data_IF_886648374072
#
_entry.id   IF_886648374072
#
_cell.length_a   1.000
_cell.length_b   1.000
_cell.length_c   1.000
_cell.angle_alpha   90.00
_cell.angle_beta   90.00
_cell.angle_gamma   90.00
#
_symmetry.space_group_name_H-M   'P 1'
#
loop_
_entity.id
_entity.type
_entity.pdbx_description
1 polymer ?
#
# COMPACT_ATOMS: atom_id res chain seq x y z
N UNK A 1 5.73 -1.18 23.13
CA UNK A 1 6.84 -1.81 22.15
C UNK A 1 6.32 -3.14 22.35
N UNK A 2 6.46 -4.09 21.57
CA UNK A 2 6.24 -5.36 21.38
C UNK A 2 7.74 -6.26 21.40
N UNK A 3 7.63 -7.32 21.99
CA UNK A 3 9.13 -8.06 22.07
C UNK A 3 9.37 -8.71 21.02
N UNK A 4 10.57 -9.09 20.20
CA UNK A 4 10.85 -9.62 19.37
C UNK A 4 9.96 -11.28 19.23
N UNK A 5 9.85 -11.77 18.07
CA UNK A 5 8.78 -12.95 18.03
C UNK A 5 7.44 -13.08 18.37
N UNK A 6 6.85 -12.34 19.02
CA UNK A 6 5.86 -11.82 20.09
C UNK A 6 4.43 -12.33 19.13
N UNK A 7 4.75 -12.46 17.71
CA UNK A 7 3.45 -12.47 16.70
C UNK A 7 3.35 -14.03 16.06
N UNK A 8 2.48 -14.98 15.79
CA UNK A 8 2.24 -16.13 14.96
C UNK A 8 2.14 -15.14 13.70
N UNK A 9 0.86 -14.22 13.51
CA UNK A 9 0.88 -13.49 12.32
C UNK A 9 0.10 -12.29 12.89
N UNK A 10 0.34 -11.73 11.86
CA UNK A 10 0.57 -10.09 11.06
C UNK A 10 -0.86 -10.10 10.21
N UNK A 11 -1.60 -9.49 10.71
CA UNK A 11 -2.74 -8.85 9.34
C UNK A 11 -2.57 -7.02 9.16
N UNK A 12 -2.47 -6.74 8.05
CA UNK A 12 -1.68 -4.99 7.91
C UNK A 12 -2.75 -5.12 6.37
N UNK A 13 -3.79 -4.23 6.45
CA UNK A 13 -4.74 -4.65 5.41
C UNK A 13 -4.71 -2.79 5.12
N UNK A 14 -4.22 -2.61 4.01
CA UNK A 14 -3.89 -1.03 3.01
C UNK A 14 -3.34 0.23 3.91
N UNK A 15 -2.77 0.60 5.02
CA UNK A 15 -2.40 1.33 6.04
C UNK A 15 -1.19 1.96 5.69
N UNK A 16 -0.45 1.25 4.76
CA UNK A 16 1.00 1.77 4.46
C UNK A 16 0.81 3.40 3.48
N UNK A 17 -0.19 3.42 3.10
CA UNK A 17 -0.57 5.30 2.22
C UNK A 17 -0.32 6.27 3.68
N UNK A 18 -0.68 5.55 4.83
CA UNK A 18 -0.46 6.56 5.85
C UNK A 18 1.17 7.19 6.32
N UNK A 19 2.09 5.84 6.06
CA UNK A 19 3.27 6.42 6.26
C UNK A 19 4.29 7.38 5.44
N UNK A 20 5.29 7.88 5.88
CA UNK A 20 5.50 8.60 4.56
C UNK A 20 6.71 7.49 4.11
N UNK A 21 7.63 6.77 5.01
CA UNK A 21 8.57 5.63 4.73
C UNK A 21 7.92 4.20 5.34
N UNK A 22 7.76 3.32 3.86
CA UNK A 22 7.12 2.22 4.40
C UNK A 22 8.61 1.24 5.00
N UNK A 23 9.73 0.99 4.85
CA UNK A 23 10.40 0.45 5.11
C UNK A 23 10.99 -0.55 6.37
N UNK A 24 10.76 1.02 7.53
CA UNK A 24 10.78 1.12 8.52
C UNK A 24 9.56 -0.21 9.28
N UNK A 25 7.99 0.09 8.49
CA UNK A 25 7.31 -0.51 8.87
C UNK A 25 7.46 -2.06 8.51
N UNK A 26 8.22 -2.24 7.38
CA UNK A 26 8.74 -3.69 7.18
C UNK A 26 8.99 -4.32 8.23
N UNK A 27 10.42 -4.25 8.51
CA UNK A 27 11.31 -4.15 9.40
C UNK A 27 11.04 -4.24 10.96
N UNK A 28 9.66 -3.78 11.37
CA UNK A 28 9.48 -3.92 12.65
C UNK A 28 8.35 -4.80 12.40
N UNK A 29 7.55 -5.11 11.58
CA UNK A 29 6.75 -6.63 11.18
C UNK A 29 7.76 -7.84 11.13
N UNK A 30 8.60 -7.69 10.64
CA UNK A 30 9.50 -9.20 10.80
C UNK A 30 10.06 -9.15 11.88
N UNK A 31 10.27 -8.09 13.22
CA UNK A 31 11.09 -8.04 13.86
C UNK A 31 10.30 -8.80 15.16
N UNK A 32 8.93 -8.32 14.70
CA UNK A 32 7.66 -8.72 16.04
C UNK A 32 7.32 -9.97 15.40
N UNK A 33 7.23 -10.97 14.11
CA UNK A 33 7.35 -12.15 14.28
C UNK A 33 7.86 -13.24 14.20
N UNK A 34 7.38 -14.36 14.83
CA UNK A 34 8.64 -15.34 15.74
C UNK A 34 8.72 -16.20 14.07
N UNK A 35 10.16 -17.10 13.98
CA UNK A 35 10.29 -17.54 12.98
C UNK A 35 9.29 -18.49 12.62
N UNK A 36 9.09 -18.60 11.63
CA UNK A 36 8.01 -19.78 10.58
C UNK A 36 6.70 -18.44 10.98
N UNK A 37 6.68 -17.53 11.57
CA UNK A 37 5.65 -16.45 11.16
C UNK A 37 5.13 -16.02 9.91
N UNK A 38 3.78 -15.47 9.60
CA UNK A 38 3.78 -14.73 8.53
C UNK A 38 2.70 -13.61 8.66
N UNK A 39 2.94 -12.56 7.88
CA UNK A 39 2.05 -11.37 7.32
C UNK A 39 1.17 -11.66 6.15
N UNK A 40 0.11 -11.36 6.53
CA UNK A 40 -0.79 -10.82 5.11
C UNK A 40 -0.61 -9.57 4.98
N UNK A 41 -0.37 -8.26 3.79
CA UNK A 41 -0.35 -7.16 3.79
C UNK A 41 -1.38 -7.19 2.36
N UNK A 42 -1.99 -5.86 2.46
CA UNK A 42 -2.49 -5.05 1.25
C UNK A 42 -2.35 -4.28 1.23
N UNK A 43 -2.49 -3.13 0.19
CA UNK A 43 -2.10 -2.47 -0.44
C UNK A 43 -2.59 -2.19 -2.07
N UNK A 44 -3.23 -0.64 -2.58
CA UNK A 44 -3.34 -0.06 -3.76
C UNK A 44 -2.17 -0.30 -4.33
N UNK A 45 -2.46 -0.61 -5.87
CA UNK A 45 -1.48 -0.32 -7.00
C UNK A 45 -1.08 0.70 -7.27
N UNK A 46 0.13 1.08 -7.25
CA UNK A 46 0.80 2.53 -7.12
C UNK A 46 0.45 3.63 -8.45
N UNK A 47 0.07 2.96 -9.35
CA UNK A 47 -0.26 3.33 -10.56
C UNK A 47 -1.85 4.15 -10.13
N UNK A 48 -2.84 3.28 -9.44
CA UNK A 48 -3.94 4.21 -9.02
C UNK A 48 -4.07 5.29 -8.44
N UNK A 49 -3.03 5.80 -7.73
CA UNK A 49 -2.61 6.97 -7.27
C UNK A 49 -1.86 8.17 -8.10
N UNK A 50 -1.81 7.69 -9.10
CA UNK A 50 -1.29 9.10 -10.28
C UNK A 50 -2.10 9.52 -11.11
N UNK A 51 -3.57 9.26 -11.00
CA UNK A 51 -4.35 9.85 -12.07
C UNK A 51 -4.97 10.94 -11.76
N UNK A 52 -5.14 11.32 -12.26
CA UNK A 52 -6.26 12.68 -12.60
C UNK A 52 -7.72 12.73 -11.70
N UNK A 53 -7.97 12.97 -10.44
CA UNK A 53 -9.24 12.75 -9.64
C UNK A 53 -10.22 13.03 -10.20
N UNK A 54 -10.74 14.37 -10.67
CA UNK A 54 -11.39 14.81 -11.77
C UNK A 54 -11.62 14.41 -13.09
N UNK A 55 -10.73 13.74 -13.66
CA UNK A 55 -11.18 12.63 -14.87
C UNK A 55 -11.55 11.28 -14.40
N UNK A 56 -10.83 10.89 -13.36
CA UNK A 56 -11.31 9.54 -12.70
C UNK A 56 -12.78 9.23 -12.17
N UNK A 57 -13.37 10.31 -11.22
CA UNK A 57 -14.60 10.57 -11.44
C UNK A 57 -15.69 10.73 -12.28
N UNK A 58 -15.31 10.60 -13.89
CA UNK A 58 -16.15 10.62 -15.03
C UNK A 58 -15.91 9.18 -15.28
N UNK A 59 -15.13 8.48 -15.16
CA UNK A 59 -14.43 6.90 -15.10
C UNK A 59 -13.58 7.34 -16.93
N UNK A 60 -12.46 8.39 -16.66
CA UNK A 60 -11.40 8.66 -17.58
C UNK A 60 -10.55 8.81 -16.93
N UNK A 61 -9.12 7.92 -17.32
CA UNK A 61 -8.16 7.48 -16.91
C UNK A 61 -6.89 8.27 -17.44
N UNK A 62 -6.35 9.19 -17.00
CA UNK A 62 -5.36 9.84 -17.32
C UNK A 62 -4.11 10.39 -15.97
N UNK A 63 -2.94 9.77 -16.61
CA UNK A 63 -1.91 9.95 -15.52
C UNK A 63 -1.77 11.67 -15.25
N UNK A 64 -1.99 11.82 -14.23
CA UNK A 64 -1.07 13.26 -13.93
C UNK A 64 -0.22 13.52 -12.94
N UNK A 65 0.15 12.58 -11.88
CA UNK A 65 1.37 12.30 -10.94
C UNK A 65 2.14 11.47 -11.20
N UNK A 66 3.69 11.70 -10.74
CA UNK A 66 4.55 11.07 -10.65
C UNK A 66 5.15 10.61 -9.67
N UNK A 67 5.82 9.32 -10.00
CA UNK A 67 6.65 8.51 -8.65
C UNK A 67 7.95 9.20 -8.22
N UNK A 68 8.06 9.62 -6.91
CA UNK A 68 7.17 9.31 -6.11
C UNK A 68 6.20 10.78 -5.56
N UNK A 69 4.95 10.07 -5.37
CA UNK A 69 3.98 11.14 -5.06
C UNK A 69 3.06 11.00 -3.58
N UNK A 70 2.45 12.41 -3.41
CA UNK A 70 1.73 12.23 -1.89
C UNK A 70 0.89 13.80 -1.62
N UNK A 71 -0.11 13.21 -1.23
CA UNK A 71 -1.11 14.76 -1.17
C UNK A 71 -0.30 16.09 -0.21
N UNK A 72 0.99 15.96 -0.14
CA UNK A 72 1.67 16.69 0.04
C UNK A 72 2.15 18.19 -0.87
N UNK A 73 2.40 17.25 -2.09
CA UNK A 73 2.56 17.88 -3.20
C UNK A 73 1.26 18.92 -3.90
N UNK A 74 0.18 18.74 -3.06
CA UNK A 74 -1.44 18.98 -3.47
C UNK A 74 -1.02 20.49 -3.08
N UNK A 75 -1.41 22.03 -3.55
CA UNK A 75 -2.14 22.72 -2.71
C UNK A 75 -3.45 22.67 -1.94
N UNK A 76 -4.11 23.54 -0.60
CA UNK A 76 -4.52 23.05 0.03
C UNK A 76 -6.34 22.66 -0.55
N UNK A 77 -5.92 23.36 -1.35
CA UNK A 77 -7.72 23.69 -2.54
C UNK A 77 -7.65 22.79 -3.33
N UNK A 78 -6.42 22.17 -4.02
CA UNK A 78 -7.01 20.30 -4.75
C UNK A 78 -7.01 19.56 -3.44
N UNK A 79 -6.12 19.70 -2.43
CA UNK A 79 -6.63 18.42 -1.57
C UNK A 79 -8.44 18.54 -0.55
N UNK A 80 -8.76 20.07 -0.60
CA UNK A 80 -9.91 19.99 -0.26
C UNK A 80 -11.00 19.73 -1.31
N UNK A 81 -10.69 19.69 -2.37
CA UNK A 81 -11.28 19.68 -3.46
C UNK A 81 -11.63 18.30 -3.69
N UNK A 82 -10.57 17.55 -3.63
CA UNK A 82 -10.68 16.17 -3.97
C UNK A 82 -10.70 15.38 -2.94
N UNK A 83 -10.76 15.44 -1.63
CA UNK A 83 -10.42 14.76 -0.67
C UNK A 83 -11.27 15.17 0.68
N UNK A 84 -11.46 16.65 0.69
CA UNK A 84 -11.73 16.98 2.11
C UNK A 84 -10.90 17.13 2.44
N UNK A 85 -11.07 18.29 3.68
CA UNK A 85 -10.39 19.53 4.37
C UNK A 85 -9.78 18.32 5.88
N UNK A 86 -10.37 17.37 6.16
CA UNK A 86 -10.03 16.62 6.99
C UNK A 86 -9.85 15.38 6.75
N UNK A 87 -9.40 15.26 5.25
CA UNK A 87 -8.75 14.06 4.76
C UNK A 87 -7.31 13.44 5.38
N UNK A 88 -6.81 12.68 5.77
CA UNK A 88 -5.32 12.27 6.07
C UNK A 88 -4.35 12.18 4.86
N UNK A 89 -3.10 12.60 4.84
CA UNK A 89 -2.32 12.23 4.28
C UNK A 89 -1.92 11.04 3.75
N UNK A 90 -2.18 11.10 2.40
CA UNK A 90 -1.55 9.63 1.60
C UNK A 90 -0.50 9.61 0.69
N UNK A 91 0.46 8.92 1.04
CA UNK A 91 1.63 8.38 0.43
C UNK A 91 1.90 7.41 -0.74
N UNK A 92 1.84 7.68 -2.15
CA UNK A 92 2.14 6.82 -3.01
C UNK A 92 3.72 5.70 -3.51
N UNK A 93 3.52 4.70 -2.54
CA UNK A 93 4.69 4.09 -2.52
C UNK A 93 4.99 3.13 -3.84
N UNK A 94 6.12 2.39 -4.28
CA UNK A 94 6.53 2.29 -5.17
C UNK A 94 6.43 0.70 -4.90
N UNK A 95 6.28 -0.04 -5.96
CA UNK A 95 6.54 -1.39 -5.82
C UNK A 95 7.76 -2.01 -5.58
N UNK A 96 8.73 -1.53 -5.18
CA UNK A 96 10.06 -1.75 -4.73
C UNK A 96 9.73 -1.39 -3.55
N UNK A 97 8.72 -0.37 -2.78
CA UNK A 97 8.99 -0.22 -1.13
C UNK A 97 8.21 -1.26 -0.89
N UNK A 98 6.87 -1.51 -1.71
CA UNK A 98 6.12 -2.76 -0.88
C UNK A 98 6.53 -3.73 -1.19
N UNK A 99 7.09 -4.07 -2.37
CA UNK A 99 7.39 -5.86 -2.22
C UNK A 99 9.07 -5.99 -1.49
N UNK A 100 9.60 -5.37 -2.85
CA UNK A 100 11.01 -5.64 -2.00
C UNK A 100 11.31 -4.86 -0.73
N UNK A 101 10.80 -3.71 -0.32
CA UNK A 101 11.07 -3.58 1.18
C UNK A 101 10.44 -4.54 2.09
N UNK A 102 9.59 -5.35 1.95
CA UNK A 102 9.36 -6.99 2.55
C UNK A 102 10.71 -7.68 2.50
N UNK A 103 11.10 -7.76 1.64
CA UNK A 103 12.17 -8.87 0.95
C UNK A 103 13.37 -7.96 1.41
N UNK A 104 13.79 -6.94 1.86
CA UNK A 104 14.98 -6.74 2.13
C UNK A 104 14.54 -6.76 3.70
N UNK A 105 13.84 -6.73 4.26
CA UNK A 105 13.45 -6.76 5.57
C UNK A 105 13.37 -8.14 6.07
N UNK A 106 13.85 -9.60 5.11
CA UNK A 106 14.30 -10.63 5.26
C UNK A 106 12.72 -11.44 5.37
N UNK A 107 11.75 -11.03 4.54
CA UNK A 107 10.50 -11.88 4.24
C UNK A 107 10.66 -12.56 3.34
N UNK A 108 10.11 -14.03 2.92
CA UNK A 108 9.68 -14.59 1.86
C UNK A 108 9.03 -14.76 0.96
N UNK A 109 8.58 -13.84 0.01
CA UNK A 109 6.89 -13.68 -0.55
C UNK A 109 6.56 -14.99 -0.89
N UNK A 110 5.20 -15.68 -0.37
CA UNK A 110 4.91 -16.66 -0.51
C UNK A 110 3.46 -16.99 -0.99
N UNK A 111 2.90 -15.59 -1.74
CA UNK A 111 1.72 -15.28 -2.29
C UNK A 111 1.64 -14.18 -2.66
N UNK A 112 0.84 -14.16 -3.59
CA UNK A 112 0.65 -12.34 -4.36
C UNK A 112 -0.47 -12.75 -4.78
N UNK A 113 -2.04 -11.79 -4.76
CA UNK A 113 -3.53 -12.14 -5.15
C UNK A 113 -3.32 -10.73 -5.38
N UNK A 114 -4.73 -10.51 -6.69
CA UNK A 114 -4.71 -9.37 -7.30
C UNK A 114 -6.71 -8.95 -6.58
N UNK A 115 -7.19 -7.69 -6.56
CA UNK A 115 -8.69 -7.71 -6.21
C UNK A 115 -8.75 -6.52 -6.54
N UNK A 116 -10.09 -6.50 -6.67
CA UNK A 116 -11.11 -4.90 -7.40
C UNK A 116 -11.91 -4.69 -6.43
N UNK A 117 -12.67 -3.61 -6.83
CA UNK A 117 -13.92 -2.71 -5.83
C UNK A 117 -15.69 -3.83 -5.95
N UNK A 118 -15.40 -5.07 -6.74
CA UNK A 118 -16.25 -5.91 -7.19
C UNK A 118 -16.98 -5.30 -8.62
N UNK A 119 -16.76 -4.59 -9.41
CA UNK A 119 -17.00 -3.90 -10.19
C UNK A 119 -17.98 -2.82 -9.69
N UNK A 120 -17.77 -2.10 -8.87
CA UNK A 120 -18.31 -0.86 -8.50
C UNK A 120 -17.98 0.47 -8.72
N UNK A 121 -16.44 0.16 -9.05
CA UNK A 121 -15.42 1.63 -9.20
C UNK A 121 -15.18 1.40 -10.89
N UNK A 122 -15.41 2.26 -11.48
CA UNK A 122 -15.04 2.49 -13.70
C UNK A 122 -14.21 1.65 -13.59
N UNK A 123 -12.62 2.03 -12.99
CA UNK A 123 -11.22 1.72 -13.01
C UNK A 123 -11.37 0.06 -12.77
N UNK A 124 -12.11 -0.83 -12.26
CA UNK A 124 -12.46 -2.19 -12.15
C UNK A 124 -12.45 -2.63 -13.43
N UNK A 125 -12.96 -2.26 -14.59
CA UNK A 125 -13.07 -2.32 -16.15
C UNK A 125 -11.73 -3.01 -16.68
N UNK A 126 -10.81 -2.26 -16.08
CA UNK A 126 -9.63 -2.35 -16.70
C UNK A 126 -8.02 -2.91 -15.64
N UNK A 127 -8.71 -2.83 -14.92
CA UNK A 127 -6.96 -3.15 -13.38
C UNK A 127 -7.54 -3.96 -12.61
N UNK A 128 -7.24 -4.81 -11.76
CA UNK A 128 -7.46 -4.81 -10.30
C UNK A 128 -6.58 -3.72 -9.34
N UNK A 129 -7.26 -3.33 -8.54
CA UNK A 129 -6.43 -2.04 -8.03
C UNK A 129 -5.91 -2.43 -6.56
N UNK A 130 -6.13 -3.57 -6.23
CA UNK A 130 -5.43 -4.01 -4.48
C UNK A 130 -4.94 -5.41 -4.61
N UNK A 131 -3.64 -5.14 -4.45
CA UNK A 131 -2.71 -6.48 -4.18
C UNK A 131 -2.72 -7.11 -2.51
N UNK A 132 -2.76 -8.21 -2.75
CA UNK A 132 -2.59 -8.87 -1.35
C UNK A 132 -1.32 -9.52 -1.23
N UNK A 133 -0.47 -9.30 -0.32
CA UNK A 133 0.59 -10.75 -0.17
C UNK A 133 0.77 -11.22 1.04
N UNK A 134 0.84 -12.49 0.68
CA UNK A 134 1.47 -13.06 1.81
C UNK A 134 2.74 -13.71 1.97
N UNK A 135 3.34 -13.21 3.00
CA UNK A 135 5.11 -13.23 3.30
C UNK A 135 5.56 -14.16 4.74
N UNK A 136 6.40 -14.56 4.62
CA UNK A 136 6.49 -15.78 5.36
C UNK A 136 8.39 -15.07 6.15
N UNK A 137 8.32 -14.96 7.67
CA UNK A 137 9.63 -14.87 7.98
C UNK A 137 10.34 -16.50 8.33
N UNK A 138 11.42 -16.54 7.43
CA UNK A 138 12.00 -17.65 7.81
C UNK A 138 12.43 -18.58 9.19
N UNK A 139 12.50 -19.50 9.03
CA UNK A 139 13.05 -20.49 10.37
C UNK A 139 14.48 -20.52 10.02
N UNK A 140 15.00 -20.01 9.49
CA UNK A 140 16.25 -19.88 9.36
C UNK A 140 17.32 -18.90 8.84
#
# INVERSE_FOLDING_TARGET
CFEDGAFDFIFHPCSNCFAEDIRPVWREAYRVLRPGGSIVSGFVQPIHGLFDPDLEKQGRFQLKFSMPHSDLKLSDEERENWFGSDAPVEFVHSLEDQLGGQLDAGFLIAGLYEDDWGGSEPIDQFIKCFVAVRAIKPTT
#
